data_IF_603169832812
#
_entry.id   IF_603169832812
#
_cell.length_a   1.000
_cell.length_b   1.000
_cell.length_c   1.000
_cell.angle_alpha   90.00
_cell.angle_beta   90.00
_cell.angle_gamma   90.00
#
_symmetry.space_group_name_H-M   'P 1'
#
loop_
_entity.id
_entity.type
_entity.pdbx_description
1 polymer ?
#
# COMPACT_ATOMS: atom_id res chain seq x y z
N UNK A 1 20.13 -9.62 -13.69
CA UNK A 1 18.87 -10.23 -13.84
C UNK A 1 17.68 -9.36 -13.58
N UNK A 2 16.82 -9.43 -14.31
CA UNK A 2 15.68 -7.95 -13.76
C UNK A 2 14.35 -8.50 -13.92
N UNK A 3 13.03 -8.83 -12.70
CA UNK A 3 12.30 -9.37 -12.45
C UNK A 3 11.38 -9.62 -13.75
N UNK A 4 11.89 -8.90 -14.79
CA UNK A 4 11.18 -9.28 -15.99
C UNK A 4 11.94 -10.43 -16.85
N UNK A 5 13.22 -10.60 -16.73
CA UNK A 5 13.81 -11.27 -17.07
C UNK A 5 13.50 -12.74 -16.63
N UNK A 6 13.24 -12.74 -15.21
CA UNK A 6 13.31 -13.77 -14.25
C UNK A 6 11.52 -14.74 -14.45
N UNK A 7 10.84 -13.58 -14.92
CA UNK A 7 9.42 -13.98 -14.83
C UNK A 7 9.45 -14.74 -16.20
N UNK A 8 10.18 -14.45 -17.55
CA UNK A 8 10.15 -15.14 -18.70
C UNK A 8 11.38 -16.49 -18.60
N UNK A 9 12.07 -16.45 -17.62
CA UNK A 9 12.82 -17.81 -17.26
C UNK A 9 12.41 -18.77 -16.75
N UNK A 10 11.45 -18.43 -15.99
CA UNK A 10 10.73 -18.87 -14.97
C UNK A 10 9.05 -19.41 -15.07
N UNK A 11 8.97 -18.95 -16.92
CA UNK A 11 7.23 -19.11 -17.43
C UNK A 11 6.85 -18.73 -16.45
N UNK A 12 6.65 -17.73 -15.60
CA UNK A 12 5.70 -17.54 -14.57
C UNK A 12 4.43 -17.49 -15.04
N UNK A 13 4.18 -16.98 -16.22
CA UNK A 13 2.97 -16.48 -17.33
C UNK A 13 2.01 -17.30 -17.26
N UNK A 14 2.25 -18.37 -17.63
CA UNK A 14 2.14 -19.79 -17.89
C UNK A 14 1.74 -20.55 -16.31
N UNK A 15 2.59 -20.60 -15.61
CA UNK A 15 2.82 -21.60 -14.60
C UNK A 15 1.78 -21.38 -12.88
N UNK A 16 1.57 -19.85 -12.62
CA UNK A 16 1.94 -19.07 -11.84
C UNK A 16 0.23 -18.66 -11.48
N UNK A 17 -0.55 -19.25 -10.44
CA UNK A 17 -1.78 -19.10 -10.17
C UNK A 17 -1.99 -18.13 -9.11
N UNK A 18 -1.16 -16.34 -9.79
CA UNK A 18 -1.41 -15.06 -9.01
C UNK A 18 -2.73 -14.87 -8.39
N UNK A 19 -3.26 -14.40 -7.19
CA UNK A 19 -4.40 -13.73 -6.85
C UNK A 19 -4.75 -12.55 -7.54
N UNK A 20 -4.38 -11.80 -7.98
CA UNK A 20 -4.44 -10.49 -8.82
C UNK A 20 -4.67 -9.63 -7.64
N UNK A 21 -4.45 -9.67 -6.27
CA UNK A 21 -4.37 -9.02 -5.18
C UNK A 21 -2.86 -8.79 -4.92
N UNK A 22 -2.42 -6.85 -5.32
CA UNK A 22 -1.48 -6.88 -4.71
C UNK A 22 -1.03 -6.05 -4.14
N UNK A 23 -0.34 -6.54 -3.10
CA UNK A 23 0.66 -6.25 -1.89
C UNK A 23 1.46 -5.04 -2.54
N UNK A 24 1.81 -3.38 -1.98
CA UNK A 24 2.75 -2.35 -2.26
C UNK A 24 3.13 -2.26 -0.97
N UNK A 25 4.79 -2.48 -0.95
CA UNK A 25 5.56 -1.35 -0.06
C UNK A 25 7.02 -1.19 0.09
N UNK A 26 7.31 -0.77 0.93
CA UNK A 26 8.53 -0.19 0.71
C UNK A 26 9.60 -0.44 1.85
N UNK A 27 10.91 -1.09 1.24
CA UNK A 27 11.77 -1.24 2.87
C UNK A 27 13.20 -0.45 2.49
N UNK A 28 13.56 0.40 3.73
CA UNK A 28 14.87 1.07 4.18
C UNK A 28 15.81 0.06 4.31
N UNK A 29 16.79 0.42 3.10
CA UNK A 29 18.24 -0.17 3.12
C UNK A 29 19.36 0.01 3.79
N UNK A 30 18.60 1.55 3.50
CA UNK A 30 19.49 2.77 4.62
C UNK A 30 19.04 4.02 4.36
N UNK A 31 19.93 5.16 5.12
CA UNK A 31 19.29 6.23 4.94
C UNK A 31 19.15 6.59 3.52
N UNK A 32 19.62 6.48 2.42
CA UNK A 32 19.40 6.86 0.82
C UNK A 32 18.81 5.61 -0.10
N UNK A 33 18.81 4.93 0.30
CA UNK A 33 18.24 3.07 -0.54
C UNK A 33 17.25 2.71 0.35
N UNK A 34 15.96 2.63 -0.40
CA UNK A 34 15.04 1.47 -0.48
C UNK A 34 14.61 0.67 -1.22
N UNK A 35 13.88 -0.56 -1.33
CA UNK A 35 13.72 -1.59 -1.69
C UNK A 35 12.08 -1.54 -2.37
N UNK A 36 11.79 -1.74 -3.26
CA UNK A 36 10.14 -1.00 -3.55
C UNK A 36 9.84 -2.95 -3.60
N UNK A 37 8.78 -3.13 -3.33
CA UNK A 37 8.02 -4.55 -3.25
C UNK A 37 6.81 -4.82 -3.84
N UNK A 38 6.64 -5.22 -4.54
CA UNK A 38 4.97 -5.90 -5.18
C UNK A 38 5.03 -7.01 -4.84
N UNK A 39 3.93 -7.84 -4.16
CA UNK A 39 4.26 -9.17 -3.66
C UNK A 39 2.44 -9.58 -4.17
N UNK A 40 2.32 -10.96 -4.55
CA UNK A 40 0.84 -11.14 -4.52
C UNK A 40 0.42 -11.57 -3.69
N UNK A 41 -0.73 -11.58 -2.94
CA UNK A 41 -1.26 -11.84 -1.64
C UNK A 41 -1.58 -13.18 -1.06
N UNK A 42 -1.77 -13.80 -2.53
CA UNK A 42 -2.65 -15.46 -2.57
C UNK A 42 -1.52 -16.16 -2.23
N UNK A 43 -0.50 -15.94 -3.29
CA UNK A 43 0.99 -17.01 -3.16
C UNK A 43 2.08 -16.34 -2.57
N UNK A 44 1.94 -14.92 -1.66
CA UNK A 44 2.92 -14.16 -0.99
C UNK A 44 4.42 -14.61 -2.23
N UNK A 45 4.53 -14.36 -3.75
CA UNK A 45 5.51 -14.27 -4.38
C UNK A 45 6.02 -12.78 -4.86
N UNK A 46 6.84 -12.66 -4.98
CA UNK A 46 7.59 -11.28 -4.83
C UNK A 46 7.46 -10.86 -6.36
N UNK A 47 6.04 -10.51 -6.99
CA UNK A 47 5.99 -10.44 -8.19
C UNK A 47 7.09 -9.62 -9.35
N UNK A 48 7.50 -8.06 -8.57
CA UNK A 48 8.83 -7.30 -8.95
C UNK A 48 9.19 -6.48 -7.60
N UNK A 49 10.00 -6.13 -7.98
CA UNK A 49 11.04 -4.75 -7.30
C UNK A 49 12.04 -4.10 -7.50
N UNK A 50 12.10 -2.98 -6.99
CA UNK A 50 13.13 -2.36 -7.29
C UNK A 50 13.87 -1.54 -6.16
N UNK A 51 15.05 -1.27 -6.35
CA UNK A 51 15.88 -0.40 -5.32
C UNK A 51 16.06 0.87 -5.94
N UNK A 52 16.19 1.68 -5.35
CA UNK A 52 15.54 3.45 -5.61
C UNK A 52 16.06 4.08 -4.22
N UNK A 53 16.44 5.42 -4.75
CA UNK A 53 16.32 6.30 -3.32
C UNK A 53 15.71 7.36 -2.67
N UNK A 54 14.01 7.35 -3.18
CA UNK A 54 13.39 7.81 -2.56
C UNK A 54 11.52 7.30 -3.37
N UNK A 55 10.40 7.17 -1.96
CA UNK A 55 9.22 6.63 -2.47
C UNK A 55 8.66 8.13 -3.72
N UNK A 56 8.54 7.66 -4.57
CA UNK A 56 8.27 8.79 -5.90
C UNK A 56 6.90 7.95 -6.62
N UNK A 57 6.07 8.81 -6.57
CA UNK A 57 4.92 8.15 -7.76
C UNK A 57 5.53 7.85 -9.17
N UNK A 58 6.78 8.46 -10.02
CA UNK A 58 7.19 7.74 -11.10
C UNK A 58 7.96 6.46 -10.41
N UNK A 59 8.70 6.40 -9.27
CA UNK A 59 9.45 4.74 -9.15
C UNK A 59 8.21 3.67 -8.82
N UNK A 60 7.35 3.98 -8.34
CA UNK A 60 6.38 3.30 -8.20
C UNK A 60 5.40 2.74 -9.76
N UNK A 61 5.34 4.13 -10.49
CA UNK A 61 4.66 3.70 -11.86
C UNK A 61 5.55 2.25 -12.32
N UNK A 62 6.52 3.07 -12.51
CA UNK A 62 8.30 2.21 -13.05
C UNK A 62 7.58 0.65 -12.18
N UNK A 63 7.49 0.61 -11.13
CA UNK A 63 7.28 -0.71 -10.35
C UNK A 63 5.80 -1.46 -10.92
N UNK A 64 4.99 -0.87 -11.06
CA UNK A 64 3.77 -1.20 -11.59
C UNK A 64 4.29 -1.69 -13.15
N UNK A 65 4.77 -1.13 -13.89
CA UNK A 65 4.88 -1.77 -15.40
C UNK A 65 5.69 -2.64 -15.49
N UNK A 66 7.03 -2.78 -14.17
CA UNK A 66 7.68 -4.00 -14.33
C UNK A 66 6.44 -5.06 -13.97
N UNK A 67 5.62 -4.64 -12.86
CA UNK A 67 4.48 -6.05 -12.53
C UNK A 67 3.59 -6.49 -13.93
N UNK A 68 2.94 -5.59 -14.55
CA UNK A 68 2.79 -5.82 -15.72
C UNK A 68 3.40 -6.44 -16.99
N UNK A 69 4.84 -6.09 -17.23
CA UNK A 69 5.49 -7.04 -17.88
C UNK A 69 5.96 -8.11 -17.67
N UNK A 70 5.78 -8.24 -15.92
CA UNK A 70 5.88 -9.83 -15.77
C UNK A 70 4.66 -10.50 -16.08
N UNK A 71 3.63 -9.94 -16.65
CA UNK A 71 2.58 -10.75 -17.11
C UNK A 71 1.12 -10.92 -15.89
N UNK A 72 1.55 -10.18 -14.53
CA UNK A 72 0.64 -10.17 -13.67
C UNK A 72 -0.56 -9.28 -13.84
N UNK A 73 -1.66 -9.62 -13.48
CA UNK A 73 -3.33 -9.48 -13.87
C UNK A 73 -3.75 -8.23 -12.51
N UNK A 74 -3.17 -6.90 -12.20
CA UNK A 74 -3.62 -6.44 -10.75
C UNK A 74 -5.16 -6.17 -10.84
N UNK A 75 -5.96 -7.02 -9.86
CA UNK A 75 -7.16 -6.78 -9.88
C UNK A 75 -7.66 -5.64 -8.38
N UNK A 76 -6.56 -5.77 -7.93
CA UNK A 76 -6.47 -4.79 -6.62
C UNK A 76 -5.63 -4.67 -5.76
N UNK A 77 -5.68 -3.59 -5.10
CA UNK A 77 -4.01 -3.47 -4.42
C UNK A 77 -4.35 -2.88 -2.94
N UNK A 78 -3.21 -3.51 -2.13
CA UNK A 78 -3.41 -2.92 -1.05
C UNK A 78 -1.63 -2.56 -0.59
N UNK A 79 -2.07 -1.47 0.43
CA UNK A 79 -0.60 -0.28 0.60
C UNK A 79 -0.82 -0.22 1.92
N UNK A 80 0.59 0.43 2.59
CA UNK A 80 0.42 1.40 3.78
C UNK A 80 0.16 2.72 3.88
N UNK A 81 -0.91 2.70 2.67
CA UNK A 81 -1.33 4.19 2.92
C UNK A 81 -0.44 5.35 2.13
N UNK A 82 1.24 5.18 1.84
CA UNK A 82 1.98 6.23 1.05
C UNK A 82 1.32 6.99 0.13
N UNK A 83 1.71 8.15 0.28
CA UNK A 83 1.29 9.50 -1.06
C UNK A 83 1.43 9.01 -2.35
N UNK A 84 2.40 8.60 -2.30
CA UNK A 84 2.82 8.49 -4.37
C UNK A 84 2.07 7.10 -4.39
N UNK A 85 1.46 5.99 -3.60
CA UNK A 85 1.19 4.86 -4.05
C UNK A 85 -0.90 5.26 -3.95
N UNK A 86 -0.97 5.92 -3.11
CA UNK A 86 -2.53 6.59 -3.52
C UNK A 86 -2.30 7.20 -4.40
N UNK A 87 -1.75 8.19 -4.83
CA UNK A 87 -1.62 8.72 -6.52
C UNK A 87 -1.61 7.55 -7.67
N UNK A 88 -1.22 6.73 -7.47
CA UNK A 88 -1.12 5.31 -8.45
C UNK A 88 -3.10 5.04 -8.58
N UNK A 89 -3.40 5.49 -8.00
CA UNK A 89 -5.32 4.85 -8.05
C UNK A 89 -6.05 5.96 -7.97
N UNK A 90 -5.68 7.01 -7.38
CA UNK A 90 -6.76 8.04 -7.24
C UNK A 90 -6.00 9.68 -7.38
N UNK A 91 -7.00 9.98 -8.36
CA UNK A 91 -6.75 11.59 -8.89
C UNK A 91 -6.46 12.67 -7.38
N UNK A 92 -5.38 13.31 -7.38
CA UNK A 92 -5.83 14.23 -6.31
C UNK A 92 -6.49 15.45 -5.96
N UNK A 93 -7.59 15.53 -5.52
CA UNK A 93 -8.55 16.25 -5.60
C UNK A 93 -7.82 17.50 -5.72
N UNK A 94 -8.08 18.57 -6.50
CA UNK A 94 -7.53 19.78 -6.58
C UNK A 94 -7.66 20.73 -5.85
N UNK A 95 -6.76 21.02 -4.77
CA UNK A 95 -6.66 22.05 -3.54
C UNK A 95 -6.98 23.29 -3.61
N UNK A 96 -8.18 23.71 -4.12
CA UNK A 96 -8.89 25.09 -4.47
C UNK A 96 -8.54 25.39 -2.76
N UNK A 97 -7.62 26.69 -3.26
CA UNK A 97 -7.28 27.91 -1.78
C UNK A 97 -8.63 28.74 -1.72
N UNK A 98 -9.17 28.89 -0.93
CA UNK A 98 -10.72 29.96 -0.82
C UNK A 98 -9.79 31.20 -1.44
N UNK A 99 -10.31 32.15 -2.16
CA UNK A 99 -9.56 33.06 -2.82
C UNK A 99 -9.24 33.09 -4.01
N UNK A 100 -8.89 31.60 -4.29
CA UNK A 100 -8.18 31.34 -5.56
C UNK A 100 -9.20 31.69 -6.66
N UNK A 101 -8.87 32.13 -8.24
CA UNK A 101 -10.38 32.74 -9.28
C UNK A 101 -10.41 30.88 -9.59
N UNK A 102 -11.53 30.95 -9.85
CA UNK A 102 -11.90 29.60 -10.45
C UNK A 102 -12.21 29.04 -11.51
N UNK A 103 -11.31 30.34 -12.75
CA UNK A 103 -11.16 29.76 -13.84
C UNK A 103 -10.05 30.47 -14.24
N UNK A 104 -9.66 29.41 -15.35
CA UNK A 104 -8.51 30.10 -16.11
C UNK A 104 -7.76 31.35 -16.40
N UNK A 105 -7.57 32.37 -16.12
CA UNK A 105 -7.12 34.02 -16.60
C UNK A 105 -6.91 33.59 -17.91
N UNK A 106 -8.25 34.73 -18.73
CA UNK A 106 -7.98 34.59 -19.96
C UNK A 106 -6.89 34.97 -21.10
N UNK A 107 -6.90 33.63 -21.74
CA UNK A 107 -5.53 33.50 -22.45
C UNK A 107 -4.48 32.78 -21.86
N UNK A 108 -4.91 32.11 -20.78
CA UNK A 108 -3.92 30.87 -20.07
C UNK A 108 -4.50 29.40 -20.55
N UNK A 109 -4.35 28.71 -21.55
CA UNK A 109 -4.42 27.37 -21.81
C UNK A 109 -4.75 26.77 -20.26
N UNK A 110 -6.24 26.11 -20.28
CA UNK A 110 -6.66 25.26 -19.18
C UNK A 110 -5.59 24.35 -18.61
N UNK A 111 -5.25 23.96 -17.66
CA UNK A 111 -4.36 23.35 -17.39
C UNK A 111 -4.40 21.44 -17.54
N UNK A 112 -3.46 21.19 -18.17
CA UNK A 112 -3.51 19.68 -19.28
C UNK A 112 -4.44 18.86 -18.34
N UNK A 113 -5.25 18.41 -18.68
CA UNK A 113 -6.16 17.12 -18.13
C UNK A 113 -5.50 16.45 -17.22
N UNK A 114 -5.13 16.42 -16.54
CA UNK A 114 -4.45 15.15 -15.69
C UNK A 114 -4.47 14.09 -16.21
N UNK A 115 -3.49 13.35 -16.96
CA UNK A 115 -3.45 12.03 -17.51
C UNK A 115 -4.48 10.68 -16.29
N UNK A 116 -5.46 10.11 -16.48
CA UNK A 116 -5.96 9.09 -15.57
C UNK A 116 -4.29 8.69 -14.93
N UNK A 117 -4.74 8.47 -13.41
CA UNK A 117 -3.62 7.67 -12.78
C UNK A 117 -3.48 6.14 -13.48
N UNK A 118 -2.34 5.43 -13.18
CA UNK A 118 -2.14 4.28 -13.64
C UNK A 118 -3.03 2.91 -13.58
N UNK A 119 -3.42 3.56 -12.35
CA UNK A 119 -4.31 2.09 -11.83
C UNK A 119 -5.76 2.48 -11.71
N UNK A 120 -6.03 3.80 -12.44
CA UNK A 120 -7.48 4.49 -12.31
C UNK A 120 -8.51 3.27 -12.02
N UNK A 121 -9.49 3.41 -11.24
CA UNK A 121 -10.38 1.98 -10.80
C UNK A 121 -10.26 0.61 -10.84
N UNK A 122 -8.91 0.42 -10.24
CA UNK A 122 -8.60 -0.97 -9.25
C UNK A 122 -8.50 -0.14 -8.19
N UNK A 123 -9.59 -1.08 -7.35
CA UNK A 123 -9.92 -1.10 -6.03
C UNK A 123 -8.18 -1.22 -4.98
N UNK A 124 -8.34 0.24 -4.04
CA UNK A 124 -7.20 0.14 -3.33
C UNK A 124 -7.63 0.21 -1.81
N UNK A 125 -6.98 -0.85 -1.22
CA UNK A 125 -7.14 -0.82 0.02
C UNK A 125 -5.94 -0.47 1.10
N UNK A 126 -6.24 0.22 2.31
CA UNK A 126 -5.46 0.89 3.28
C UNK A 126 -5.36 -0.27 3.80
N UNK A 127 -3.85 -0.60 4.67
CA UNK A 127 -3.72 -1.01 5.63
C UNK A 127 -4.06 -0.43 7.35
N UNK A 128 -5.33 -1.13 7.34
CA UNK A 128 -6.05 -0.89 8.94
C UNK A 128 -5.04 -0.55 9.97
N UNK A 129 -4.16 -1.10 10.37
CA UNK A 129 -2.93 -1.25 11.20
C UNK A 129 -2.16 0.19 10.76
N UNK A 130 -1.86 0.81 9.83
CA UNK A 130 -1.11 1.46 8.99
C UNK A 130 -1.78 2.45 9.23
N UNK A 131 -3.36 2.92 8.86
CA UNK A 131 -4.12 4.06 9.34
C UNK A 131 -4.35 4.21 10.52
N UNK A 132 -4.41 3.04 11.46
CA UNK A 132 -4.72 3.59 12.76
C UNK A 132 -3.23 4.26 13.53
N UNK A 133 -2.09 3.59 12.63
CA UNK A 133 -0.80 4.32 13.42
C UNK A 133 -0.75 5.79 12.79
N UNK A 134 -0.87 6.39 11.47
CA UNK A 134 -1.30 7.72 11.60
C UNK A 134 -2.26 8.36 11.76
N UNK A 135 -3.73 7.77 12.28
CA UNK A 135 -4.23 8.84 12.91
C UNK A 135 -3.84 9.12 14.55
N UNK A 136 -2.89 7.85 14.94
CA UNK A 136 -2.19 7.63 16.39
C UNK A 136 -1.45 9.36 16.45
N UNK A 137 -1.09 9.69 15.09
CA UNK A 137 0.14 11.03 15.32
C UNK A 137 -0.95 12.29 15.26
N UNK A 138 -2.01 12.31 14.73
CA UNK A 138 -2.94 13.32 15.29
C UNK A 138 -3.64 13.43 16.69
N UNK A 139 -4.12 12.30 17.40
CA UNK A 139 -4.48 12.10 18.31
C UNK A 139 -3.89 12.14 19.21
N UNK A 140 -2.19 11.92 19.14
CA UNK A 140 -1.40 12.26 19.87
C UNK A 140 -1.00 13.95 20.74
N UNK A 141 -1.76 15.28 20.22
CA UNK A 141 -2.19 16.43 20.09
C UNK A 141 -3.15 16.51 21.32
N UNK A 142 -3.98 15.63 21.65
CA UNK A 142 -4.75 15.76 22.55
C UNK A 142 -4.28 15.14 24.14
N UNK A 143 -4.70 15.29 25.12
CA UNK A 143 -4.90 14.91 26.61
C UNK A 143 -5.35 13.84 26.52
N UNK A 144 -4.76 12.85 27.74
CA UNK A 144 -4.79 11.16 27.70
C UNK A 144 -6.17 10.96 27.51
N UNK A 145 -7.12 11.97 28.46
CA UNK A 145 -8.60 11.55 28.84
C UNK A 145 -9.75 11.40 27.59
N UNK A 146 -8.90 13.13 26.79
CA UNK A 146 -9.90 13.37 25.58
C UNK A 146 -9.23 11.77 24.27
N UNK A 147 -7.85 11.63 24.29
CA UNK A 147 -7.36 11.03 23.30
C UNK A 147 -8.00 9.20 23.34
N UNK A 148 -7.90 8.50 24.84
CA UNK A 148 -8.43 7.01 24.79
C UNK A 148 -10.10 7.23 24.42
N UNK A 149 -10.88 7.74 24.90
CA UNK A 149 -12.33 7.43 23.98
C UNK A 149 -12.05 7.28 22.55
N UNK A 150 -12.07 8.68 22.06
CA UNK A 150 -11.37 8.89 20.38
C UNK A 150 -10.61 7.54 19.90
N UNK A 151 -10.35 7.39 20.69
CA UNK A 151 -8.86 5.86 19.82
C UNK A 151 -9.80 4.82 19.75
N UNK A 152 -10.75 4.59 21.05
CA UNK A 152 -11.59 3.02 21.27
C UNK A 152 -12.61 3.48 19.90
N UNK A 153 -13.07 4.65 19.71
CA UNK A 153 -13.87 4.34 18.71
C UNK A 153 -13.37 4.28 17.17
N UNK A 154 -12.06 4.96 17.48
CA UNK A 154 -11.37 4.97 15.79
C UNK A 154 -11.63 3.26 15.39
N UNK A 155 -10.61 2.93 16.79
CA UNK A 155 -10.63 0.94 16.72
C UNK A 155 -11.53 0.29 16.30
N UNK A 156 -12.95 0.98 16.69
CA UNK A 156 -14.02 -0.17 16.59
C UNK A 156 -14.64 0.14 15.52
N UNK A 157 -14.17 1.46 14.59
CA UNK A 157 -14.31 1.67 13.18
C UNK A 157 -13.38 1.04 12.28
N UNK A 158 -12.26 0.89 12.30
CA UNK A 158 -11.82 0.22 11.77
C UNK A 158 -11.08 -1.13 11.58
N UNK A 159 -11.80 -1.61 12.93
CA UNK A 159 -11.64 -3.23 13.17
C UNK A 159 -12.93 -4.07 13.09
N UNK A 160 -13.88 -3.21 12.54
CA UNK A 160 -15.19 -3.88 12.55
C UNK A 160 -15.27 -4.92 11.49
N UNK A 161 -15.91 -5.83 11.95
CA UNK A 161 -16.06 -7.36 11.59
C UNK A 161 -16.86 -7.28 9.95
N UNK A 162 -17.99 -6.20 10.45
CA UNK A 162 -19.38 -5.52 9.05
C UNK A 162 -19.20 -3.96 8.61
N UNK A 163 -19.25 -4.45 7.87
CA UNK A 163 -19.38 -2.43 6.96
C UNK A 163 -20.94 -1.82 7.44
N UNK A 164 -22.04 -2.56 7.97
CA UNK A 164 -22.68 -1.37 8.80
C UNK A 164 -22.46 -1.42 10.16
N UNK A 165 -21.41 -2.40 11.09
CA UNK A 165 -20.77 -2.04 12.14
C UNK A 165 -20.10 -0.97 12.45
N UNK A 166 -19.08 -0.93 11.28
CA UNK A 166 -18.19 0.12 10.80
C UNK A 166 -18.70 1.54 10.10
N UNK A 167 -20.09 1.50 9.54
CA UNK A 167 -20.94 2.81 9.44
C UNK A 167 -21.34 3.11 10.87
N UNK A 168 -21.85 2.17 11.98
CA UNK A 168 -22.69 2.60 12.83
C UNK A 168 -21.84 2.83 14.13
N UNK A 169 -20.10 2.83 13.78
CA UNK A 169 -19.55 2.71 14.94
C UNK A 169 -19.07 4.38 14.05
N UNK A 170 -18.92 4.81 12.83
CA UNK A 170 -18.19 5.92 12.24
C UNK A 170 -19.17 6.90 12.52
N UNK A 171 -20.59 7.08 12.27
CA UNK A 171 -21.89 8.10 12.71
C UNK A 171 -21.48 7.80 14.35
N UNK A 172 -21.13 7.57 15.26
CA UNK A 172 -20.82 7.51 16.81
C UNK A 172 -19.70 8.69 16.94
N UNK A 173 -18.56 7.67 16.24
CA UNK A 173 -17.09 9.15 16.53
C UNK A 173 -17.97 10.06 15.49
N UNK A 174 -18.19 10.53 13.99
CA UNK A 174 -19.14 11.70 13.97
C UNK A 174 -19.71 12.75 14.97
N UNK A 175 -20.16 11.79 15.65
CA UNK A 175 -21.35 12.68 17.43
C UNK A 175 -20.48 13.21 18.22
N UNK A 176 -19.49 12.18 18.77
CA UNK A 176 -18.70 12.29 19.97
C UNK A 176 -17.47 13.82 19.62
N UNK A 177 -16.95 13.80 17.92
CA UNK A 177 -16.40 14.76 17.90
C UNK A 177 -16.96 15.93 17.40
N UNK A 178 -17.87 15.94 16.96
CA UNK A 178 -18.76 17.25 16.31
C UNK A 178 -17.98 18.44 17.21
N UNK A 179 -18.21 18.06 18.68
CA UNK A 179 -17.85 19.11 19.44
C UNK A 179 -16.72 18.93 20.29
N UNK A 180 -15.64 18.41 20.31
CA UNK A 180 -14.28 18.52 20.60
C UNK A 180 -13.67 18.78 19.45
N UNK A 181 -12.09 18.57 20.39
CA UNK A 181 -11.30 19.45 20.10
C UNK A 181 -10.84 19.62 18.45
N UNK A 182 -10.46 21.00 18.43
CA UNK A 182 -9.41 20.64 16.73
C UNK A 182 -9.54 19.22 16.47
N UNK A 183 -8.58 19.02 16.93
CA UNK A 183 -7.42 17.34 16.07
C UNK A 183 -8.22 16.51 16.49
N UNK A 184 -9.26 16.03 17.07
CA UNK A 184 -10.85 15.42 17.10
C UNK A 184 -11.41 15.25 16.12
N UNK A 185 -11.52 16.34 15.95
CA UNK A 185 -12.54 16.81 14.05
C UNK A 185 -11.46 16.33 12.93
N UNK A 186 -10.72 16.33 13.03
CA UNK A 186 -9.04 16.32 12.23
C UNK A 186 -9.40 14.91 11.75
N UNK A 187 -9.40 14.10 13.28
CA UNK A 187 -9.69 12.31 12.83
C UNK A 187 -10.66 12.28 12.28
N UNK A 188 -11.79 12.52 12.40
CA UNK A 188 -13.28 12.01 11.40
C UNK A 188 -13.00 12.39 10.57
N UNK A 189 -12.70 14.18 9.99
CA UNK A 189 -12.74 13.95 7.98
C UNK A 189 -11.43 13.33 7.60
N UNK A 190 -10.04 12.90 8.21
CA UNK A 190 -9.31 12.05 7.82
C UNK A 190 -10.60 10.47 7.34
N UNK A 191 -10.60 10.10 8.61
CA UNK A 191 -11.42 9.10 8.18
C UNK A 191 -12.45 9.20 7.06
N UNK A 192 -13.71 10.15 6.99
CA UNK A 192 -14.38 10.55 5.64
C UNK A 192 -13.74 10.63 4.19
N UNK A 193 -12.63 11.25 4.41
CA UNK A 193 -11.55 11.82 3.00
C UNK A 193 -11.37 10.04 2.63
N UNK A 194 -10.92 9.19 3.55
CA UNK A 194 -10.11 7.89 2.92
C UNK A 194 -11.25 6.66 3.28
N UNK A 195 -12.52 6.60 3.43
CA UNK A 195 -13.51 5.72 3.76
C UNK A 195 -12.80 4.47 3.06
N UNK A 196 -13.20 5.01 1.46
CA UNK A 196 -13.60 4.02 0.85
C UNK A 196 -12.43 2.91 0.83
N UNK A 197 -11.17 3.52 1.01
CA UNK A 197 -10.04 2.86 0.86
C UNK A 197 -9.46 2.19 2.21
N UNK A 198 -10.32 2.21 3.56
CA UNK A 198 -10.21 1.97 4.65
C UNK A 198 -11.17 0.92 4.90
N UNK A 199 -12.51 0.90 3.84
CA UNK A 199 -13.68 -0.42 4.15
C UNK A 199 -13.73 -1.09 2.67
N UNK A 200 -12.70 -0.91 2.08
CA UNK A 200 -12.52 -1.55 0.48
C UNK A 200 -12.57 -3.28 0.72
N UNK A 201 -12.33 -4.12 1.71
CA UNK A 201 -12.20 -5.73 2.22
C UNK A 201 -13.35 -5.49 2.09
N UNK A 202 -14.07 -4.94 2.68
CA UNK A 202 -15.76 -5.63 2.97
C UNK A 202 -16.52 -5.75 1.86
N UNK A 203 -16.31 -4.95 0.68
CA UNK A 203 -17.24 -5.01 -0.13
C UNK A 203 -16.60 -5.56 -0.97
N UNK A 204 -15.31 -5.16 -2.04
CA UNK A 204 -14.77 -5.91 -3.03
C UNK A 204 -14.17 -6.90 -2.80
N UNK A 205 -14.56 -8.52 -3.55
CA UNK A 205 -13.77 -9.86 -3.69
C UNK A 205 -13.40 -9.67 -5.50
N UNK A 206 -11.47 -10.94 -5.01
CA UNK A 206 -10.73 -10.92 -6.22
C UNK A 206 -11.40 -12.53 -6.24
N UNK A 207 -11.80 -12.95 -7.40
CA UNK A 207 -12.59 -14.36 -8.01
C UNK A 207 -13.60 -14.54 -6.53
N UNK A 208 -12.78 -15.73 -5.78
CA UNK A 208 -13.82 -16.21 -4.13
C UNK A 208 -12.60 -15.88 -2.90
N UNK A 209 -12.02 -14.60 -3.31
CA UNK A 209 -10.83 -13.99 -2.26
C UNK A 209 -11.60 -13.17 -1.50
N UNK A 210 -11.39 -12.59 0.06
CA UNK A 210 -11.56 -11.28 0.23
C UNK A 210 -10.20 -10.64 0.42
N UNK A 211 -10.42 -9.42 -0.20
CA UNK A 211 -8.83 -8.73 -0.07
C UNK A 211 -8.34 -8.47 1.29
N UNK A 212 -7.82 -8.80 2.14
CA UNK A 212 -7.32 -8.65 3.31
C UNK A 212 -7.23 -7.04 3.68
N UNK A 213 -7.59 -6.99 5.16
CA UNK A 213 -7.48 -5.35 5.69
C UNK A 213 -6.22 -4.93 6.51
N UNK A 214 -5.13 -6.13 6.15
CA UNK A 214 -3.61 -5.25 6.80
C UNK A 214 -2.69 -5.91 5.83
N UNK A 215 -1.91 -5.73 5.92
CA UNK A 215 -0.34 -5.92 5.00
C UNK A 215 0.69 -7.21 5.70
N UNK A 216 0.06 -7.85 7.08
CA UNK A 216 0.55 -8.68 8.05
C UNK A 216 1.44 -9.96 6.53
N UNK A 217 0.33 -10.26 5.62
CA UNK A 217 1.17 -11.13 4.56
C UNK A 217 2.40 -10.80 4.15
N UNK A 218 2.57 -9.56 3.79
CA UNK A 218 3.83 -8.88 3.22
C UNK A 218 4.70 -8.79 3.82
N UNK A 219 4.85 -8.88 5.63
CA UNK A 219 5.44 -8.37 6.85
C UNK A 219 6.60 -10.40 7.13
N UNK A 220 6.06 -11.43 6.81
CA UNK A 220 6.79 -12.51 6.48
C UNK A 220 7.66 -12.36 5.37
N UNK A 221 7.43 -12.25 4.47
CA UNK A 221 8.40 -11.57 2.81
C UNK A 221 9.75 -10.72 3.31
N UNK A 222 9.09 -9.35 3.93
CA UNK A 222 9.83 -8.37 4.38
C UNK A 222 10.76 -8.72 5.39
N UNK A 223 10.33 -9.46 6.75
CA UNK A 223 11.36 -10.18 7.04
C UNK A 223 12.64 -11.13 6.95
N UNK A 224 11.86 -12.04 5.97
CA UNK A 224 12.90 -12.67 5.46
C UNK A 224 14.17 -11.83 4.63
N UNK A 225 13.55 -11.07 3.81
CA UNK A 225 14.56 -10.06 2.97
C UNK A 225 15.23 -9.51 4.05
N UNK A 226 14.60 -8.77 5.31
CA UNK A 226 15.64 -8.27 6.39
C UNK A 226 16.35 -9.27 6.93
N UNK A 227 16.09 -10.44 7.12
CA UNK A 227 16.79 -11.55 7.63
C UNK A 227 18.53 -11.74 7.11
N UNK A 228 17.88 -11.65 5.92
CA UNK A 228 19.75 -11.37 4.88
C UNK A 228 20.38 -10.57 4.44
N UNK A 229 19.20 -9.54 4.75
CA UNK A 229 20.13 -7.98 5.14
C UNK A 229 20.80 -7.52 5.97
N UNK A 230 20.13 -8.30 7.12
CA UNK A 230 21.10 -7.65 8.71
C UNK A 230 22.54 -8.22 8.67
N UNK A 231 22.90 -9.23 8.40
CA UNK A 231 24.03 -10.14 7.19
C UNK A 231 24.56 -9.67 6.97
N UNK A 232 24.76 -8.63 6.07
CA UNK A 232 25.44 -7.96 5.53
C UNK A 232 26.12 -6.26 5.76
N UNK A 233 27.11 -5.92 5.70
CA UNK A 233 27.36 -4.43 6.38
C UNK A 233 27.47 -3.87 5.09
N UNK A 234 26.68 -2.87 5.57
CA UNK A 234 27.07 -1.46 4.50
C UNK A 234 26.71 -1.62 2.72
N UNK A 235 25.95 -1.44 2.24
CA UNK A 235 25.14 -1.47 0.89
C UNK A 235 25.52 0.03 0.30
N UNK A 236 26.66 0.18 -0.05
CA UNK A 236 27.14 1.71 -0.95
C UNK A 236 26.80 1.74 -2.13
N UNK A 237 26.34 1.39 -2.71
CA UNK A 237 25.64 1.86 -4.27
C UNK A 237 24.82 1.28 -4.56
N UNK A 238 23.59 2.08 -5.56
CA UNK A 238 22.39 1.24 -5.93
C UNK A 238 22.57 -0.16 -6.63
N UNK A 239 23.59 0.04 -7.39
CA UNK A 239 23.74 -1.17 -8.00
C UNK A 239 24.27 -2.23 -7.54
N UNK A 240 24.92 -2.33 -6.25
CA UNK A 240 24.99 -3.46 -5.53
C UNK A 240 24.31 -3.42 -4.44
N UNK A 241 23.60 -2.82 -3.82
CA UNK A 241 21.79 -3.26 -3.49
C UNK A 241 20.89 -3.72 -4.40
N UNK A 242 20.92 -3.66 -5.22
CA UNK A 242 19.76 -3.74 -6.61
C UNK A 242 20.32 -5.16 -6.72
N UNK A 243 21.93 -6.13 -6.72
CA UNK A 243 22.54 -6.86 -7.22
C UNK A 243 21.94 -7.91 -6.31
N UNK A 244 21.93 -7.10 -4.74
CA UNK A 244 22.14 -8.28 -3.33
C UNK A 244 20.65 -8.38 -3.40
N UNK A 245 19.66 -7.45 -3.60
CA UNK A 245 17.95 -7.99 -3.49
C UNK A 245 17.71 -8.97 -4.50
N UNK A 246 18.47 -8.77 -5.93
CA UNK A 246 18.09 -9.32 -6.65
C UNK A 246 18.51 -11.08 -6.56
N UNK A 247 19.61 -11.16 -5.53
CA UNK A 247 20.14 -12.69 -5.30
C UNK A 247 19.09 -13.01 -4.08
N UNK A 248 18.84 -12.08 -3.24
CA UNK A 248 17.72 -12.79 -2.25
C UNK A 248 16.35 -13.19 -2.48
N UNK A 249 16.12 -12.07 -3.92
CA UNK A 249 14.91 -12.60 -4.16
C UNK A 249 14.97 -13.91 -5.02
N UNK A 250 15.85 -14.19 -5.90
CA UNK A 250 16.06 -15.23 -6.75
C UNK A 250 16.40 -16.50 -5.96
N UNK A 251 16.72 -16.21 -4.03
CA UNK A 251 16.75 -17.94 -3.50
C UNK A 251 15.31 -17.56 -2.90
N UNK A 252 14.80 -16.68 -2.54
CA UNK A 252 13.17 -16.48 -1.88
C UNK A 252 12.58 -17.50 -2.73
N UNK A 253 12.30 -17.23 -4.26
CA UNK A 253 11.42 -17.99 -5.72
C UNK A 253 12.23 -19.05 -5.51
N UNK A 254 13.17 -19.18 -5.45
CA UNK A 254 13.81 -20.74 -5.71
C UNK A 254 13.46 -21.50 -4.45
N UNK A 255 13.32 -21.25 -2.93
CA UNK A 255 13.10 -22.15 -2.11
C UNK A 255 11.87 -22.81 -2.44
N UNK A 256 10.88 -22.56 -2.99
CA UNK A 256 9.85 -23.37 -2.97
C UNK A 256 9.52 -24.68 -3.79
N UNK A 257 10.64 -24.72 -4.90
CA UNK A 257 11.01 -26.09 -5.09
C UNK A 257 12.02 -26.86 -4.13
N UNK A 258 12.53 -26.52 -3.65
CA UNK A 258 13.81 -26.89 -2.54
C UNK A 258 12.88 -27.83 -1.38
N UNK A 259 11.61 -27.27 -1.09
CA UNK A 259 11.29 -27.63 0.29
C UNK A 259 9.54 -27.39 0.43
N UNK A 260 9.19 -29.07 0.00
CA UNK A 260 7.65 -29.36 0.05
C UNK A 260 6.87 -29.09 0.99
N UNK A 261 8.14 -28.88 2.39
CA UNK A 261 7.13 -28.51 4.01
C UNK A 261 7.31 -27.03 4.01
N UNK A 262 7.77 -25.95 2.97
CA UNK A 262 7.59 -24.82 3.21
C UNK A 262 6.18 -23.99 3.62
N UNK A 263 5.94 -23.58 5.13
CA UNK A 263 4.57 -23.21 5.02
C UNK A 263 3.72 -22.07 4.25
N UNK A 264 4.85 -21.54 3.40
CA UNK A 264 4.28 -20.57 2.21
C UNK A 264 3.12 -21.02 1.42
N UNK A 265 3.19 -22.64 1.73
CA UNK A 265 1.85 -22.95 0.62
C UNK A 265 0.90 -23.41 1.48
N UNK A 266 0.02 -23.07 1.93
CA UNK A 266 -1.33 -23.02 2.79
C UNK A 266 -1.79 -21.71 2.18
N UNK A 267 -2.45 -22.30 1.48
CA UNK A 267 -3.37 -21.55 0.60
C UNK A 267 -5.21 -21.42 0.86
#
# INVERSE_FOLDING_TARGET
MSPVEMSVALRLRTSNCWSGILLLDAKYLNKRQLLLLAVDYGTLDIVAWIVVEAETVENYTHLVDMVNACGYHIRAVVSDGHPSIIALTHTPKPYFRKGTRMYPRPGIAPGRSSMPPPLAGIPHQWCVVHALRDIDRYLAQLPEEERTPVRVLVHDVLFARTISRAMKCKRKLEAETALAAFPARRVTAWIHAHWDMLTMHHTIRVKWRKIPRDTNAIENTISYVNTRLKTMRRLRTTVSASAICNLIVVNYRTKCFRNPKNHYHRG
#
